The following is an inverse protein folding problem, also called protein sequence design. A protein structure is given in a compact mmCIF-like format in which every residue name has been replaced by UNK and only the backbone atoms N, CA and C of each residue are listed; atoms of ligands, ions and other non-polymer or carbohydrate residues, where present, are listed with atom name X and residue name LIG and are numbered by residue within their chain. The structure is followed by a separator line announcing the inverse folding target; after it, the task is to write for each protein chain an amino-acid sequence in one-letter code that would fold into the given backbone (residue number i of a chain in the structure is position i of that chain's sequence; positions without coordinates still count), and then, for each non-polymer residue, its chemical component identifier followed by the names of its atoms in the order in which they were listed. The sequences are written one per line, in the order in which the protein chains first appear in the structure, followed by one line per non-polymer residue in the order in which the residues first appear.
data_IF_107847531537
#
_entry.id   IF_107847531537
#
_cell.length_a   1.000
_cell.length_b   1.000
_cell.length_c   1.000
_cell.angle_alpha   90.00
_cell.angle_beta   90.00
_cell.angle_gamma   90.00
#
_symmetry.space_group_name_H-M   'P 1'
#
loop_
_entity.id
_entity.type
_entity.pdbx_description
1 polymer ?
#
# COMPACT_ATOMS: atom_id res chain seq x y z
N UNK A 1 3.72 -2.22 -18.04
CA UNK A 1 3.12 -0.43 -18.28
C UNK A 1 3.67 0.46 -17.34
N UNK A 2 4.32 -0.13 -15.91
CA UNK A 2 4.78 1.59 -15.24
C UNK A 2 6.56 1.75 -16.32
N UNK A 3 6.99 0.48 -16.37
CA UNK A 3 8.22 0.46 -17.26
C UNK A 3 8.67 1.42 -18.28
N UNK A 4 7.28 1.43 -19.04
CA UNK A 4 7.42 2.73 -20.59
C UNK A 4 6.79 3.67 -20.24
N UNK A 5 6.19 4.72 -19.83
CA UNK A 5 5.87 5.47 -18.82
C UNK A 5 7.19 6.98 -19.09
N UNK A 6 7.44 7.82 -19.70
CA UNK A 6 8.28 8.76 -19.50
C UNK A 6 8.23 9.76 -18.20
N UNK A 7 9.33 9.86 -17.68
CA UNK A 7 9.35 10.42 -16.74
C UNK A 7 8.84 12.35 -16.65
N UNK A 8 8.24 12.05 -16.05
CA UNK A 8 7.76 13.80 -15.83
C UNK A 8 8.91 14.97 -15.38
N UNK A 9 9.84 14.58 -14.68
CA UNK A 9 10.82 15.40 -14.20
C UNK A 9 12.25 14.17 -13.54
N UNK A 10 13.64 15.30 -13.89
CA UNK A 10 14.60 14.37 -13.38
C UNK A 10 14.42 13.74 -12.17
N UNK A 11 14.62 12.89 -11.61
CA UNK A 11 14.63 12.35 -10.61
C UNK A 11 15.63 12.95 -9.22
N UNK A 12 15.37 13.15 -8.26
CA UNK A 12 16.08 14.04 -6.95
C UNK A 12 15.56 15.55 -7.62
N UNK A 13 15.03 16.17 -8.81
CA UNK A 13 14.62 17.70 -9.19
C UNK A 13 13.57 18.09 -8.66
N UNK A 14 12.61 17.43 -8.24
CA UNK A 14 11.31 17.88 -7.77
C UNK A 14 11.29 16.68 -6.59
N UNK A 15 10.01 16.68 -5.27
CA UNK A 15 9.76 16.13 -5.02
C UNK A 15 7.96 16.34 -5.04
N UNK A 16 7.30 15.00 -5.69
CA UNK A 16 5.94 15.19 -5.91
C UNK A 16 5.41 13.65 -5.59
N UNK A 17 4.26 13.86 -4.73
CA UNK A 17 3.71 13.03 -4.15
C UNK A 17 2.61 12.10 -4.83
N UNK A 18 3.33 10.92 -4.82
CA UNK A 18 2.72 9.78 -5.63
C UNK A 18 2.27 8.80 -4.64
N UNK A 19 1.27 8.36 -4.97
CA UNK A 19 0.67 7.20 -4.66
C UNK A 19 1.43 5.66 -5.30
N UNK A 20 1.39 5.87 -6.80
CA UNK A 20 2.47 4.61 -7.29
C UNK A 20 3.37 4.44 -6.78
N UNK A 21 4.09 5.74 -6.23
CA UNK A 21 5.88 5.80 -6.09
C UNK A 21 5.39 4.82 -4.35
N UNK A 22 4.55 4.62 -3.72
CA UNK A 22 4.26 3.81 -2.68
C UNK A 22 3.82 2.27 -2.72
N UNK A 23 3.39 2.33 -4.05
CA UNK A 23 3.13 0.45 -5.01
C UNK A 23 4.37 0.14 -4.91
N UNK A 24 5.31 0.98 -5.49
CA UNK A 24 6.34 0.43 -6.51
C UNK A 24 7.38 0.22 -5.07
N UNK A 25 7.31 1.11 -3.81
CA UNK A 25 7.85 0.77 -2.65
C UNK A 25 7.51 -0.63 -2.01
N UNK A 26 6.61 -1.28 -2.66
CA UNK A 26 5.60 -2.56 -1.40
C UNK A 26 6.31 -3.33 -2.89
N UNK A 27 6.06 -3.10 -4.23
CA UNK A 27 6.60 -4.36 -4.84
C UNK A 27 8.04 -4.60 -4.66
N UNK A 28 8.94 -3.99 -4.45
CA UNK A 28 10.36 -3.95 -3.79
C UNK A 28 10.87 -4.70 -2.69
N UNK A 29 9.61 -4.06 -1.42
CA UNK A 29 9.56 -5.30 -0.46
C UNK A 29 9.40 -6.74 -0.55
N UNK A 30 8.21 -6.76 -1.27
CA UNK A 30 7.75 -7.72 -1.71
C UNK A 30 8.52 -8.91 -2.40
N UNK A 31 9.58 -8.57 -3.53
CA UNK A 31 10.84 -8.96 -3.97
C UNK A 31 12.01 -9.31 -3.28
N UNK A 32 12.17 -8.43 -1.98
CA UNK A 32 13.48 -8.73 -1.60
C UNK A 32 13.45 -9.94 -0.36
N UNK A 33 11.56 -9.31 0.18
CA UNK A 33 11.38 -10.49 0.90
C UNK A 33 10.91 -11.78 0.76
N UNK A 34 10.18 -11.93 -0.57
CA UNK A 34 9.47 -12.96 -0.75
C UNK A 34 8.18 -13.07 0.19
N UNK A 35 7.98 -12.37 0.26
CA UNK A 35 6.38 -12.52 1.53
C UNK A 35 4.98 -11.36 1.28
N UNK A 36 4.29 -11.77 0.91
CA UNK A 36 3.47 -10.68 0.44
C UNK A 36 3.48 -9.72 1.21
N UNK A 37 3.42 -8.48 1.48
CA UNK A 37 2.81 -6.92 1.77
C UNK A 37 2.20 -6.78 3.14
N UNK A 38 1.18 -7.39 2.96
CA UNK A 38 0.37 -7.30 4.50
C UNK A 38 1.07 -8.50 5.31
N UNK A 39 1.62 -9.45 4.69
CA UNK A 39 2.24 -10.73 5.91
C UNK A 39 3.77 -9.57 6.42
N UNK A 40 4.14 -9.18 5.49
CA UNK A 40 5.65 -8.69 5.71
C UNK A 40 5.57 -7.31 6.77
N UNK A 41 4.45 -6.63 6.87
CA UNK A 41 4.44 -5.33 8.09
C UNK A 41 3.24 -6.07 9.10
N UNK A 42 2.26 -7.04 8.96
CA UNK A 42 1.79 -7.51 10.22
C UNK A 42 2.96 -8.20 11.24
N UNK A 43 4.37 -9.04 10.43
CA UNK A 43 4.89 -9.94 10.90
C UNK A 43 6.12 -8.50 11.77
N UNK A 44 6.72 -7.82 10.77
CA UNK A 44 7.80 -7.10 11.04
C UNK A 44 7.68 -5.70 11.69
N UNK A 45 6.40 -5.37 11.76
CA UNK A 45 5.63 -3.99 12.45
C UNK A 45 4.86 -4.17 13.65
N UNK A 46 3.72 -4.69 13.24
CA UNK A 46 1.99 -4.29 13.67
C UNK A 46 2.31 -5.32 15.08
N UNK A 47 3.06 -6.57 15.21
CA UNK A 47 3.21 -7.35 16.17
C UNK A 47 4.24 -7.19 17.00
N UNK A 48 5.29 -6.90 16.78
CA UNK A 48 6.23 -5.96 17.71
C UNK A 48 5.92 -4.59 18.13
N UNK A 49 4.81 -4.57 17.71
CA UNK A 49 4.47 -3.13 18.62
C UNK A 49 3.60 -2.84 18.93
N UNK A 50 2.87 -4.17 19.37
CA UNK A 50 1.75 -4.65 20.29
C UNK A 50 0.12 -4.07 19.20
N UNK A 51 0.44 -3.76 17.88
CA UNK A 51 -0.91 -2.86 16.79
C UNK A 51 -1.95 -4.26 16.71
N UNK A 52 -2.71 -4.02 17.46
CA UNK A 52 -3.84 -5.61 17.44
C UNK A 52 -4.87 -5.27 16.46
N UNK A 53 -5.37 -4.10 16.32
CA UNK A 53 -6.41 -3.44 15.38
C UNK A 53 -6.06 -2.69 14.10
N UNK A 54 -4.93 -2.75 13.41
CA UNK A 54 -4.30 -2.78 12.61
C UNK A 54 -3.96 -3.38 11.72
N UNK A 55 -4.67 -3.67 10.50
CA UNK A 55 -4.60 -4.58 9.20
C UNK A 55 -5.18 -4.00 7.83
N UNK A 56 -4.79 -4.93 6.82
CA UNK A 56 -4.74 -4.59 5.81
C UNK A 56 -6.30 -5.52 5.61
N UNK A 57 -7.41 -5.25 4.81
CA UNK A 57 -8.11 -5.65 4.19
C UNK A 57 -9.40 -6.36 5.45
N UNK A 58 -9.69 -5.51 6.84
CA UNK A 58 -9.96 -6.23 8.12
C UNK A 58 -11.02 -7.01 7.31
N UNK A 59 -12.10 -6.58 6.54
CA UNK A 59 -13.38 -7.65 6.71
C UNK A 59 -12.87 -8.94 5.75
N UNK A 60 -11.55 -9.20 5.09
CA UNK A 60 -11.27 -10.58 4.86
C UNK A 60 -10.56 -10.88 5.78
N UNK A 61 -9.79 -10.21 7.03
CA UNK A 61 -9.42 -11.14 7.95
C UNK A 61 -10.43 -10.83 9.39
N UNK A 62 -11.91 -10.91 9.37
CA UNK A 62 -12.74 -10.66 9.73
C UNK A 62 -12.52 -9.96 11.19
N UNK A 63 -11.85 -9.14 10.96
CA UNK A 63 -11.66 -7.89 12.25
C UNK A 63 -12.17 -7.10 11.86
N UNK A 64 -13.51 -6.57 12.77
CA UNK A 64 -14.23 -5.35 13.01
C UNK A 64 -13.45 -4.30 12.82
N UNK A 65 -13.32 -3.73 11.73
CA UNK A 65 -12.59 -2.39 11.55
C UNK A 65 -13.68 -1.43 11.63
N UNK A 66 -13.32 -0.26 11.76
CA UNK A 66 -14.18 1.40 11.65
C UNK A 66 -14.24 0.69 10.00
N UNK A 67 -14.28 0.52 9.34
CA UNK A 67 -14.27 0.33 7.68
C UNK A 67 -15.36 1.23 6.91
N UNK A 68 -14.95 2.72 7.09
CA UNK A 68 -15.00 3.65 6.28
C UNK A 68 -15.37 3.17 5.00
N UNK A 69 -15.43 2.37 4.38
CA UNK A 69 -15.91 2.24 3.31
C UNK A 69 -17.37 1.40 3.12
N UNK A 70 -18.20 1.76 3.95
CA UNK A 70 -19.77 1.42 2.90
C UNK A 70 -19.84 2.49 1.84
N UNK A 71 -19.91 1.78 0.93
CA UNK A 71 -20.73 1.62 -0.41
C UNK A 71 -20.05 2.32 -1.39
N UNK A 72 -19.92 1.72 -2.51
CA UNK A 72 -18.67 1.85 -3.59
C UNK A 72 -19.63 3.23 -4.45
N UNK A 73 -18.00 4.15 -4.36
CA UNK A 73 -18.49 4.35 -5.32
C UNK A 73 -17.22 5.33 -5.94
N UNK A 74 -16.08 4.82 -7.17
CA UNK A 74 -15.32 5.32 -7.95
C UNK A 74 -15.91 5.30 -9.30
N UNK A 75 -16.95 5.76 -9.61
CA UNK A 75 -17.20 6.42 -10.91
C UNK A 75 -17.16 7.83 -10.85
N UNK A 76 -15.78 8.34 -12.00
CA UNK A 76 -15.48 9.53 -12.22
C UNK A 76 -14.62 10.09 -11.31
N UNK A 77 -13.36 9.85 -12.14
CA UNK A 77 -12.63 11.29 -12.90
C UNK A 77 -11.93 10.18 -14.35
N UNK A 78 -12.50 10.70 -15.07
CA UNK A 78 -12.01 10.69 -16.14
C UNK A 78 -11.07 11.82 -16.66
#
# INVERSE_FOLDING_TARGET
MIKKTPLEYQPGSKHIYSDVDYMILGFIIESITAMPLDRYVETTIYKPLGLKHTVFNPLMKRLHAAANRRNGTTRQYA
#
